data_IF_748169733007
#
_entry.id   IF_748169733007
#
_cell.length_a   1.000
_cell.length_b   1.000
_cell.length_c   1.000
_cell.angle_alpha   90.00
_cell.angle_beta   90.00
_cell.angle_gamma   90.00
#
_symmetry.space_group_name_H-M   'P 1'
#
loop_
_entity.id
_entity.type
_entity.pdbx_description
1 polymer ?
2 non-polymer ?
3 non-polymer ?
4 water ?
#
# COMPACT_ATOMS: atom_id res chain seq x y z
N UNK A 22 10.42 -23.89 -4.97
CA UNK A 22 10.83 -22.48 -5.26
C UNK A 22 12.25 -22.20 -4.78
N UNK A 23 12.97 -21.31 -5.47
CA UNK A 23 14.34 -20.99 -5.05
C UNK A 23 14.39 -20.00 -3.87
N UNK A 24 15.60 -19.69 -3.39
CA UNK A 24 15.77 -18.73 -2.27
C UNK A 24 15.18 -17.39 -2.71
N UNK A 25 14.63 -16.62 -1.77
CA UNK A 25 14.03 -15.31 -2.06
C UNK A 25 14.82 -14.44 -3.03
N UNK A 26 16.08 -14.14 -2.70
CA UNK A 26 16.90 -13.30 -3.58
C UNK A 26 17.08 -13.89 -4.97
N UNK A 27 17.22 -15.22 -5.05
CA UNK A 27 17.37 -15.83 -6.35
C UNK A 27 16.08 -15.71 -7.14
N UNK A 28 14.93 -15.83 -6.47
CA UNK A 28 13.65 -15.69 -7.16
C UNK A 28 13.48 -14.25 -7.64
N UNK A 29 13.86 -13.29 -6.79
CA UNK A 29 13.72 -11.89 -7.18
C UNK A 29 14.53 -11.62 -8.46
N UNK A 30 15.77 -12.12 -8.49
CA UNK A 30 16.62 -11.94 -9.67
C UNK A 30 15.96 -12.57 -10.90
N UNK A 31 15.41 -13.76 -10.72
CA UNK A 31 14.74 -14.46 -11.81
C UNK A 31 13.56 -13.64 -12.32
N UNK A 32 12.83 -12.98 -11.42
CA UNK A 32 11.71 -12.15 -11.86
C UNK A 32 12.19 -10.97 -12.72
N UNK A 33 13.31 -10.35 -12.37
CA UNK A 33 13.79 -9.22 -13.20
C UNK A 33 14.18 -9.75 -14.59
N UNK A 34 14.80 -10.93 -14.63
CA UNK A 34 15.21 -11.53 -15.89
C UNK A 34 14.01 -11.85 -16.79
N UNK A 35 13.01 -12.49 -16.21
CA UNK A 35 11.82 -12.87 -16.96
C UNK A 35 10.95 -11.66 -17.34
N UNK A 36 10.91 -10.64 -16.50
CA UNK A 36 10.08 -9.46 -16.80
C UNK A 36 10.79 -8.32 -17.56
N UNK A 37 12.11 -8.33 -17.53
CA UNK A 37 12.93 -7.28 -18.12
C UNK A 37 12.58 -5.99 -17.38
N UNK A 38 12.23 -6.10 -16.10
CA UNK A 38 11.89 -4.92 -15.33
C UNK A 38 12.63 -4.87 -14.01
N UNK A 39 12.50 -3.75 -13.29
CA UNK A 39 13.16 -3.58 -11.99
C UNK A 39 12.19 -4.01 -10.90
N UNK A 40 12.69 -4.81 -9.96
CA UNK A 40 11.92 -5.24 -8.80
C UNK A 40 12.58 -4.58 -7.59
N UNK A 41 11.75 -4.13 -6.64
CA UNK A 41 12.26 -3.51 -5.42
C UNK A 41 11.59 -4.30 -4.31
N UNK A 42 12.34 -4.75 -3.30
CA UNK A 42 11.71 -5.55 -2.26
C UNK A 42 12.34 -5.44 -0.87
N UNK A 43 11.50 -5.49 0.16
CA UNK A 43 12.00 -5.50 1.52
C UNK A 43 11.11 -6.43 2.32
N UNK A 44 11.74 -7.26 3.14
CA UNK A 44 11.06 -8.18 4.05
C UNK A 44 11.54 -7.75 5.43
N UNK A 45 10.61 -7.38 6.30
CA UNK A 45 10.98 -6.80 7.59
C UNK A 45 10.13 -7.34 8.75
N UNK A 46 10.76 -7.57 9.90
CA UNK A 46 10.00 -8.02 11.06
C UNK A 46 9.09 -6.86 11.49
N UNK A 47 7.80 -7.11 11.63
CA UNK A 47 6.88 -6.05 12.03
C UNK A 47 7.11 -5.52 13.44
N UNK A 48 7.36 -6.42 14.37
CA UNK A 48 7.56 -6.04 15.76
C UNK A 48 8.84 -5.25 16.03
N UNK A 49 9.93 -5.63 15.39
CA UNK A 49 11.20 -4.97 15.65
C UNK A 49 11.80 -4.12 14.55
N UNK A 50 11.44 -4.40 13.29
CA UNK A 50 12.00 -3.65 12.18
C UNK A 50 13.26 -4.29 11.63
N UNK A 51 13.58 -5.49 12.11
CA UNK A 51 14.75 -6.18 11.61
C UNK A 51 14.56 -6.43 10.10
N UNK A 52 15.54 -6.01 9.30
CA UNK A 52 15.48 -6.22 7.86
C UNK A 52 16.05 -7.60 7.50
N UNK A 53 15.25 -8.43 6.83
CA UNK A 53 15.67 -9.78 6.45
C UNK A 53 16.16 -9.90 5.03
N UNK A 54 15.38 -9.40 4.08
CA UNK A 54 15.73 -9.45 2.67
C UNK A 54 15.57 -8.02 2.14
N UNK A 55 16.55 -7.57 1.38
CA UNK A 55 16.50 -6.22 0.83
C UNK A 55 17.10 -6.27 -0.58
N UNK A 56 16.31 -5.84 -1.56
CA UNK A 56 16.74 -5.81 -2.95
C UNK A 56 16.28 -4.49 -3.56
N UNK A 57 17.24 -3.70 -4.03
CA UNK A 57 16.98 -2.37 -4.59
C UNK A 57 16.12 -1.60 -3.59
N UNK A 58 16.42 -1.80 -2.32
CA UNK A 58 15.65 -1.19 -1.23
C UNK A 58 15.68 0.32 -1.13
N UNK A 59 16.72 0.94 -1.71
CA UNK A 59 16.82 2.38 -1.68
C UNK A 59 16.55 3.01 -3.03
N UNK A 60 16.01 2.23 -3.97
CA UNK A 60 15.68 2.77 -5.29
C UNK A 60 14.21 3.19 -5.32
N UNK A 61 13.89 4.18 -6.14
CA UNK A 61 12.52 4.69 -6.22
C UNK A 61 11.58 3.88 -7.11
N UNK A 62 10.35 3.73 -6.61
CA UNK A 62 9.29 3.03 -7.32
C UNK A 62 7.99 3.79 -7.13
N UNK A 63 7.13 3.81 -8.16
CA UNK A 63 5.84 4.51 -8.04
C UNK A 63 5.02 3.76 -6.95
N UNK A 64 4.39 4.50 -6.03
CA UNK A 64 3.58 3.88 -4.99
C UNK A 64 2.25 3.32 -5.51
N UNK A 65 1.69 3.98 -6.51
CA UNK A 65 0.38 3.55 -7.04
C UNK A 65 -0.62 3.52 -5.89
N UNK A 66 -1.56 2.57 -5.91
CA UNK A 66 -2.58 2.52 -4.87
C UNK A 66 -2.07 2.25 -3.46
N UNK A 67 -0.83 1.80 -3.33
CA UNK A 67 -0.35 1.50 -1.98
C UNK A 67 -0.25 2.78 -1.15
N UNK A 68 -0.21 3.95 -1.79
CA UNK A 68 -0.13 5.19 -1.03
C UNK A 68 -1.34 5.36 -0.13
N UNK A 69 -2.44 4.69 -0.48
CA UNK A 69 -3.68 4.84 0.30
C UNK A 69 -3.58 4.42 1.77
N UNK A 70 -2.65 3.52 2.09
CA UNK A 70 -2.49 3.12 3.50
C UNK A 70 -1.84 4.28 4.26
N UNK A 71 -0.86 4.95 3.66
CA UNK A 71 -0.23 6.10 4.30
C UNK A 71 -1.24 7.24 4.44
N UNK A 72 -2.03 7.46 3.40
CA UNK A 72 -3.09 8.47 3.42
C UNK A 72 -4.00 8.27 4.63
N UNK A 73 -4.52 7.04 4.82
CA UNK A 73 -5.40 6.82 5.95
C UNK A 73 -4.67 6.89 7.30
N UNK A 74 -3.34 6.72 7.29
CA UNK A 74 -2.59 6.89 8.52
C UNK A 74 -2.61 8.39 8.86
N UNK A 75 -2.51 9.25 7.85
CA UNK A 75 -2.53 10.71 8.08
C UNK A 75 -3.93 11.10 8.58
N UNK A 76 -4.98 10.50 8.02
CA UNK A 76 -6.33 10.78 8.47
C UNK A 76 -6.49 10.37 9.95
N UNK A 77 -6.03 9.16 10.30
CA UNK A 77 -6.12 8.70 11.68
C UNK A 77 -5.34 9.60 12.63
N UNK A 78 -4.22 10.16 12.17
CA UNK A 78 -3.44 11.06 13.01
C UNK A 78 -4.27 12.30 13.32
N UNK A 79 -5.05 12.76 12.34
CA UNK A 79 -5.90 13.93 12.57
C UNK A 79 -7.03 13.58 13.54
N UNK A 80 -7.56 12.38 13.42
CA UNK A 80 -8.62 11.94 14.34
C UNK A 80 -8.06 11.89 15.76
N UNK A 81 -6.86 11.34 15.92
CA UNK A 81 -6.23 11.24 17.25
C UNK A 81 -6.03 12.62 17.89
N UNK A 82 -5.74 13.62 17.06
CA UNK A 82 -5.53 14.98 17.53
C UNK A 82 -6.83 15.76 17.74
N UNK A 83 -7.96 15.16 17.38
CA UNK A 83 -9.24 15.82 17.55
C UNK A 83 -9.58 16.77 16.42
N UNK A 84 -8.87 16.68 15.31
CA UNK A 84 -9.12 17.57 14.17
C UNK A 84 -9.97 16.91 13.10
N UNK A 85 -10.32 15.66 13.33
CA UNK A 85 -11.12 14.88 12.37
C UNK A 85 -11.90 13.83 13.14
N UNK A 86 -12.98 13.33 12.56
CA UNK A 86 -13.77 12.28 13.17
C UNK A 86 -14.05 11.27 12.07
N UNK A 87 -13.92 9.99 12.38
CA UNK A 87 -14.20 8.97 11.36
C UNK A 87 -15.69 8.98 11.06
N UNK A 88 -16.50 9.46 11.99
CA UNK A 88 -17.95 9.53 11.80
C UNK A 88 -18.42 10.69 10.91
N UNK A 89 -17.59 11.72 10.76
CA UNK A 89 -17.99 12.89 9.99
C UNK A 89 -18.40 12.54 8.57
N UNK A 90 -19.62 12.92 8.21
CA UNK A 90 -20.14 12.63 6.87
C UNK A 90 -19.70 13.69 5.88
N UNK A 91 -19.16 13.27 4.75
CA UNK A 91 -18.73 14.20 3.72
C UNK A 91 -19.69 14.06 2.54
N UNK A 92 -20.24 15.18 2.07
CA UNK A 92 -21.13 15.12 0.92
C UNK A 92 -20.34 15.65 -0.28
N UNK A 93 -20.43 14.96 -1.41
CA UNK A 93 -19.68 15.37 -2.58
C UNK A 93 -20.58 15.35 -3.82
N UNK A 94 -20.03 15.80 -4.95
CA UNK A 94 -20.79 15.87 -6.19
C UNK A 94 -20.27 14.93 -7.26
N UNK A 95 -21.10 14.68 -8.26
CA UNK A 95 -20.70 13.77 -9.33
C UNK A 95 -19.46 14.28 -10.05
N UNK A 96 -19.35 15.61 -10.14
CA UNK A 96 -18.19 16.22 -10.80
C UNK A 96 -16.89 15.98 -10.04
N UNK A 97 -16.98 15.53 -8.80
CA UNK A 97 -15.79 15.27 -7.97
C UNK A 97 -15.24 13.87 -8.21
N UNK A 98 -16.00 13.04 -8.89
CA UNK A 98 -15.57 11.67 -9.12
C UNK A 98 -14.54 11.51 -10.20
N UNK A 99 -13.58 10.62 -9.97
CA UNK A 99 -12.59 10.29 -10.97
C UNK A 99 -12.77 8.81 -11.33
N UNK A 100 -11.97 8.35 -12.29
CA UNK A 100 -12.02 6.98 -12.77
C UNK A 100 -11.92 5.92 -11.67
N UNK A 101 -12.91 5.04 -11.65
CA UNK A 101 -13.07 3.89 -10.73
C UNK A 101 -13.42 4.29 -9.31
N UNK A 102 -14.72 4.36 -9.09
CA UNK A 102 -15.31 4.77 -7.82
C UNK A 102 -16.48 3.83 -7.52
N UNK A 103 -16.19 2.52 -7.37
CA UNK A 103 -17.24 1.54 -7.11
C UNK A 103 -18.14 1.78 -5.92
N UNK A 104 -17.61 2.37 -4.86
CA UNK A 104 -18.40 2.64 -3.66
C UNK A 104 -18.88 4.10 -3.66
N UNK A 105 -17.97 5.04 -3.87
CA UNK A 105 -18.35 6.45 -3.82
C UNK A 105 -19.41 6.88 -4.85
N UNK A 106 -19.46 6.23 -6.01
CA UNK A 106 -20.48 6.63 -7.00
C UNK A 106 -21.89 6.26 -6.54
N UNK A 107 -21.99 5.43 -5.51
CA UNK A 107 -23.29 4.99 -4.98
C UNK A 107 -23.83 5.89 -3.89
N UNK A 108 -23.04 6.88 -3.45
CA UNK A 108 -23.46 7.74 -2.36
C UNK A 108 -23.49 9.23 -2.69
N UNK A 109 -23.94 9.55 -3.89
CA UNK A 109 -24.03 10.95 -4.30
C UNK A 109 -25.16 11.64 -3.53
N UNK A 110 -26.16 10.88 -3.13
CA UNK A 110 -27.29 11.47 -2.40
C UNK A 110 -27.06 11.54 -0.90
N UNK A 111 -26.45 10.51 -0.32
CA UNK A 111 -26.28 10.49 1.12
C UNK A 111 -24.90 10.72 1.71
N UNK A 112 -23.89 10.80 0.85
CA UNK A 112 -22.54 11.04 1.35
C UNK A 112 -21.94 9.81 1.97
N UNK A 113 -20.71 9.97 2.46
CA UNK A 113 -19.97 8.89 3.10
C UNK A 113 -19.19 9.45 4.28
N UNK A 114 -19.05 8.65 5.34
CA UNK A 114 -18.27 9.16 6.47
C UNK A 114 -16.78 9.05 6.12
N UNK A 115 -15.96 9.80 6.85
CA UNK A 115 -14.51 9.75 6.66
C UNK A 115 -14.04 8.29 6.83
N UNK A 116 -14.53 7.61 7.86
CA UNK A 116 -14.15 6.21 8.05
C UNK A 116 -14.58 5.36 6.88
N UNK A 117 -15.78 5.60 6.35
CA UNK A 117 -16.24 4.82 5.19
C UNK A 117 -15.38 5.08 3.96
N UNK A 118 -14.92 6.32 3.81
CA UNK A 118 -14.07 6.67 2.69
C UNK A 118 -12.73 5.92 2.78
N UNK A 119 -12.16 5.83 3.98
CA UNK A 119 -10.90 5.07 4.13
C UNK A 119 -11.14 3.60 3.84
N UNK A 120 -12.27 3.04 4.30
CA UNK A 120 -12.54 1.65 4.00
C UNK A 120 -12.69 1.46 2.49
N UNK A 121 -13.39 2.39 1.82
CA UNK A 121 -13.58 2.29 0.37
C UNK A 121 -12.24 2.41 -0.36
N UNK A 122 -11.41 3.38 0.03
CA UNK A 122 -10.11 3.56 -0.60
C UNK A 122 -9.21 2.32 -0.42
N UNK A 123 -9.11 1.83 0.80
CA UNK A 123 -8.20 0.70 1.04
C UNK A 123 -8.77 -0.67 0.66
N UNK A 124 -10.01 -0.97 1.06
CA UNK A 124 -10.55 -2.30 0.77
C UNK A 124 -11.18 -2.48 -0.61
N UNK A 125 -11.58 -1.38 -1.25
CA UNK A 125 -12.19 -1.44 -2.58
C UNK A 125 -11.43 -0.67 -3.67
N UNK A 126 -10.28 -0.09 -3.31
CA UNK A 126 -9.45 0.70 -4.23
C UNK A 126 -10.25 1.81 -4.92
N UNK A 127 -11.13 2.43 -4.15
CA UNK A 127 -11.98 3.52 -4.67
C UNK A 127 -11.15 4.79 -4.87
N UNK A 128 -11.00 5.25 -6.11
CA UNK A 128 -10.16 6.41 -6.37
C UNK A 128 -10.73 7.75 -5.94
N UNK A 129 -12.06 7.92 -6.04
CA UNK A 129 -12.64 9.17 -5.61
C UNK A 129 -12.59 9.24 -4.08
N UNK A 130 -12.80 8.11 -3.41
CA UNK A 130 -12.74 8.11 -1.95
C UNK A 130 -11.32 8.57 -1.54
N UNK A 131 -10.29 8.10 -2.24
CA UNK A 131 -8.94 8.52 -1.94
C UNK A 131 -8.70 10.02 -2.16
N UNK A 132 -9.25 10.56 -3.24
CA UNK A 132 -9.08 12.00 -3.50
C UNK A 132 -9.81 12.85 -2.47
N UNK A 133 -11.01 12.42 -2.08
CA UNK A 133 -11.75 13.14 -1.06
C UNK A 133 -10.94 13.18 0.24
N UNK A 134 -10.32 12.06 0.61
CA UNK A 134 -9.50 12.01 1.83
C UNK A 134 -8.21 12.83 1.68
N UNK A 135 -7.63 12.81 0.49
CA UNK A 135 -6.40 13.54 0.24
C UNK A 135 -6.62 15.04 0.48
N UNK A 136 -7.78 15.54 0.06
CA UNK A 136 -8.08 16.93 0.26
C UNK A 136 -8.11 17.27 1.75
N UNK A 137 -8.69 16.38 2.57
CA UNK A 137 -8.77 16.64 4.01
C UNK A 137 -7.44 16.74 4.73
N UNK A 138 -6.38 16.18 4.15
CA UNK A 138 -5.06 16.23 4.77
C UNK A 138 -4.15 17.26 4.13
N UNK A 139 -4.69 18.06 3.22
CA UNK A 139 -3.88 19.10 2.60
C UNK A 139 -3.32 18.76 1.23
N UNK A 140 -3.94 17.78 0.59
CA UNK A 140 -3.51 17.35 -0.74
C UNK A 140 -2.18 16.65 -0.69
N UNK A 141 -1.59 16.36 -1.88
CA UNK A 141 -0.30 15.69 -1.97
C UNK A 141 0.76 16.40 -1.12
N UNK A 142 0.78 17.72 -1.15
CA UNK A 142 1.79 18.45 -0.37
C UNK A 142 1.58 18.17 1.12
N UNK A 143 0.32 18.17 1.55
CA UNK A 143 -0.01 17.89 2.94
C UNK A 143 0.38 16.48 3.38
N UNK A 144 0.14 15.49 2.53
CA UNK A 144 0.50 14.12 2.88
C UNK A 144 2.02 13.98 2.93
N UNK A 145 2.73 14.66 2.04
CA UNK A 145 4.19 14.60 2.04
C UNK A 145 4.73 15.24 3.32
N UNK A 146 4.12 16.34 3.75
CA UNK A 146 4.54 16.99 5.00
C UNK A 146 4.34 16.02 6.18
N UNK A 147 3.23 15.28 6.15
CA UNK A 147 2.95 14.28 7.20
C UNK A 147 4.07 13.25 7.22
N UNK A 148 4.47 12.78 6.03
CA UNK A 148 5.54 11.79 5.93
C UNK A 148 6.82 12.37 6.54
N UNK A 149 7.12 13.62 6.22
CA UNK A 149 8.32 14.24 6.77
C UNK A 149 8.22 14.32 8.30
N UNK A 150 7.01 14.58 8.80
CA UNK A 150 6.82 14.65 10.24
C UNK A 150 7.00 13.34 11.00
N UNK A 151 6.79 12.20 10.34
CA UNK A 151 6.99 10.92 11.01
C UNK A 151 8.39 10.38 10.67
N UNK A 152 9.23 11.21 10.08
CA UNK A 152 10.58 10.76 9.80
C UNK A 152 10.87 10.13 8.46
N UNK A 153 9.92 10.16 7.53
CA UNK A 153 10.15 9.60 6.20
C UNK A 153 10.58 10.80 5.33
N UNK A 154 11.86 10.85 4.98
CA UNK A 154 12.39 11.95 4.18
C UNK A 154 12.55 11.60 2.71
N UNK A 155 12.00 10.46 2.29
CA UNK A 155 12.11 9.98 0.92
C UNK A 155 10.79 9.88 0.14
N UNK A 156 9.80 9.24 0.74
CA UNK A 156 8.52 9.11 0.06
C UNK A 156 7.88 10.47 -0.26
N UNK A 157 7.25 10.58 -1.43
CA UNK A 157 6.62 11.84 -1.80
C UNK A 157 5.38 11.61 -2.64
N UNK A 158 4.33 12.37 -2.35
CA UNK A 158 3.14 12.30 -3.20
C UNK A 158 3.07 13.68 -3.83
N UNK A 159 2.82 13.71 -5.12
CA UNK A 159 2.77 14.96 -5.89
C UNK A 159 1.49 15.19 -6.66
N UNK A 160 0.77 14.11 -6.94
CA UNK A 160 -0.45 14.21 -7.74
C UNK A 160 -1.62 13.50 -7.11
N UNK A 161 -2.77 13.60 -7.75
CA UNK A 161 -4.01 13.00 -7.29
C UNK A 161 -4.34 11.76 -8.11
N UNK A 162 -5.42 11.06 -7.73
CA UNK A 162 -5.84 9.91 -8.54
C UNK A 162 -6.52 10.53 -9.76
N UNK A 163 -6.34 9.95 -10.95
CA UNK A 163 -5.53 8.76 -11.20
C UNK A 163 -4.16 9.07 -11.81
N UNK A 164 -3.84 10.35 -11.97
CA UNK A 164 -2.53 10.71 -12.57
C UNK A 164 -1.31 10.20 -11.80
N UNK A 165 -1.46 9.97 -10.50
CA UNK A 165 -0.32 9.49 -9.70
C UNK A 165 0.16 8.09 -10.11
N UNK A 166 -0.61 7.41 -10.95
CA UNK A 166 -0.22 6.06 -11.41
C UNK A 166 0.52 6.07 -12.73
N UNK A 167 0.84 7.26 -13.25
CA UNK A 167 1.46 7.36 -14.58
C UNK A 167 2.79 6.65 -14.75
N UNK A 168 3.59 6.61 -13.70
CA UNK A 168 4.86 5.88 -13.74
C UNK A 168 5.77 6.18 -14.94
N UNK A 169 6.02 7.45 -15.21
CA UNK A 169 6.92 7.82 -16.31
C UNK A 169 8.32 7.39 -15.92
N UNK A 170 9.10 6.90 -16.89
CA UNK A 170 10.46 6.49 -16.54
C UNK A 170 11.27 7.68 -15.99
N UNK A 171 11.97 7.45 -14.88
CA UNK A 171 12.80 8.48 -14.28
C UNK A 171 12.11 9.61 -13.53
N UNK A 172 10.78 9.54 -13.44
CA UNK A 172 9.98 10.55 -12.77
C UNK A 172 9.96 10.26 -11.27
N UNK A 173 10.40 11.22 -10.47
CA UNK A 173 10.44 11.02 -9.02
C UNK A 173 9.08 11.28 -8.35
N UNK A 174 8.11 11.77 -9.11
CA UNK A 174 6.80 12.07 -8.54
C UNK A 174 6.06 10.82 -8.05
N UNK A 175 5.40 10.94 -6.89
CA UNK A 175 4.57 9.85 -6.37
C UNK A 175 5.31 8.55 -6.16
N UNK A 176 6.53 8.67 -5.65
CA UNK A 176 7.35 7.49 -5.43
C UNK A 176 7.73 7.28 -3.96
N UNK A 177 8.22 6.08 -3.70
CA UNK A 177 8.74 5.72 -2.39
C UNK A 177 9.91 4.78 -2.70
N UNK A 178 10.52 4.25 -1.65
CA UNK A 178 11.55 3.23 -1.85
C UNK A 178 11.04 2.07 -1.00
N UNK A 179 11.45 0.84 -1.30
CA UNK A 179 10.97 -0.27 -0.47
C UNK A 179 11.30 -0.08 1.01
N UNK A 180 12.52 0.36 1.29
CA UNK A 180 12.95 0.56 2.67
C UNK A 180 12.14 1.65 3.36
N UNK A 181 11.86 2.75 2.65
CA UNK A 181 11.10 3.85 3.25
C UNK A 181 9.67 3.44 3.50
N UNK A 182 9.05 2.76 2.54
CA UNK A 182 7.68 2.33 2.72
C UNK A 182 7.51 1.33 3.85
N UNK A 183 8.42 0.36 3.96
CA UNK A 183 8.33 -0.62 5.03
C UNK A 183 8.48 0.08 6.38
N UNK A 184 9.46 0.97 6.49
CA UNK A 184 9.66 1.67 7.76
C UNK A 184 8.44 2.51 8.15
N UNK A 185 7.87 3.19 7.16
CA UNK A 185 6.72 4.05 7.40
C UNK A 185 5.50 3.23 7.80
N UNK A 186 5.28 2.10 7.13
CA UNK A 186 4.15 1.25 7.50
C UNK A 186 4.35 0.78 8.93
N UNK A 187 5.59 0.40 9.27
CA UNK A 187 5.85 -0.06 10.63
C UNK A 187 5.57 1.05 11.64
N UNK A 188 5.98 2.27 11.34
CA UNK A 188 5.73 3.40 12.24
C UNK A 188 4.23 3.59 12.46
N UNK A 189 3.45 3.52 11.36
CA UNK A 189 2.01 3.73 11.50
C UNK A 189 1.29 2.62 12.25
N UNK A 190 1.71 1.39 12.06
CA UNK A 190 1.04 0.27 12.69
C UNK A 190 1.49 -0.09 14.10
N UNK A 191 2.74 0.23 14.44
CA UNK A 191 3.26 -0.19 15.74
C UNK A 191 4.02 0.80 16.61
N UNK A 192 4.38 1.97 16.11
CA UNK A 192 5.22 2.86 16.92
C UNK A 192 4.55 3.72 17.96
N UNK A 193 3.25 3.60 18.09
CA UNK A 193 2.52 4.38 19.06
C UNK A 193 2.48 5.87 18.72
N UNK A 194 2.71 6.18 17.45
CA UNK A 194 2.59 7.56 16.98
C UNK A 194 1.07 7.74 16.86
N UNK A 195 0.40 6.70 16.36
CA UNK A 195 -1.07 6.71 16.27
C UNK A 195 -1.58 6.07 17.55
N UNK A 196 -2.80 6.42 17.97
CA UNK A 196 -3.39 5.81 19.18
C UNK A 196 -3.60 4.31 18.98
N UNK A 197 -3.87 3.56 20.05
CA UNK A 197 -4.07 2.13 19.93
C UNK A 197 -5.24 1.84 19.01
N UNK A 198 -6.35 2.56 19.20
CA UNK A 198 -7.52 2.33 18.35
C UNK A 198 -7.18 2.64 16.90
N UNK A 199 -6.44 3.71 16.63
CA UNK A 199 -6.09 4.02 15.26
C UNK A 199 -5.18 2.96 14.65
N UNK A 200 -4.19 2.48 15.41
CA UNK A 200 -3.32 1.43 14.87
C UNK A 200 -4.16 0.20 14.51
N UNK A 201 -5.09 -0.16 15.40
CA UNK A 201 -5.95 -1.32 15.15
C UNK A 201 -6.85 -1.13 13.93
N UNK A 202 -7.33 0.09 13.74
CA UNK A 202 -8.19 0.40 12.59
C UNK A 202 -7.42 0.31 11.27
N UNK A 203 -6.21 0.85 11.24
CA UNK A 203 -5.43 0.80 10.00
C UNK A 203 -5.16 -0.64 9.62
N UNK A 204 -4.83 -1.46 10.61
CA UNK A 204 -4.55 -2.87 10.36
C UNK A 204 -5.81 -3.59 9.83
N UNK A 205 -6.95 -3.32 10.46
CA UNK A 205 -8.21 -3.96 10.03
C UNK A 205 -8.57 -3.59 8.59
N UNK A 206 -8.31 -2.35 8.18
CA UNK A 206 -8.62 -1.99 6.80
C UNK A 206 -7.78 -2.82 5.83
N UNK A 207 -6.53 -3.09 6.18
CA UNK A 207 -5.69 -3.90 5.31
C UNK A 207 -6.13 -5.36 5.32
N UNK A 208 -6.60 -5.85 6.46
CA UNK A 208 -7.09 -7.21 6.58
C UNK A 208 -8.35 -7.38 5.71
N UNK A 209 -9.13 -6.32 5.65
CA UNK A 209 -10.40 -6.33 4.91
C UNK A 209 -10.36 -6.10 3.40
N UNK A 210 -9.20 -6.15 2.75
CA UNK A 210 -9.13 -5.96 1.30
C UNK A 210 -10.17 -6.91 0.63
N UNK A 211 -11.04 -6.36 -0.21
CA UNK A 211 -12.08 -7.17 -0.86
C UNK A 211 -11.71 -7.62 -2.25
N UNK A 212 -10.57 -7.16 -2.73
CA UNK A 212 -10.13 -7.49 -4.07
C UNK A 212 -9.01 -8.54 -4.08
N UNK A 213 -7.78 -8.09 -3.89
CA UNK A 213 -6.67 -9.03 -3.89
C UNK A 213 -6.62 -9.97 -2.70
N UNK A 214 -6.97 -9.46 -1.51
CA UNK A 214 -6.92 -10.26 -0.30
C UNK A 214 -7.53 -11.65 -0.38
N UNK A 215 -8.81 -11.75 -0.73
CA UNK A 215 -9.48 -13.05 -0.82
C UNK A 215 -8.82 -14.05 -1.77
N UNK A 216 -8.33 -13.56 -2.91
CA UNK A 216 -7.69 -14.41 -3.88
C UNK A 216 -6.36 -14.90 -3.31
N UNK A 217 -5.59 -14.00 -2.72
CA UNK A 217 -4.31 -14.38 -2.11
C UNK A 217 -4.54 -15.45 -1.04
N UNK A 218 -5.54 -15.24 -0.19
CA UNK A 218 -5.84 -16.21 0.87
C UNK A 218 -6.14 -17.57 0.24
N UNK A 219 -6.91 -17.57 -0.84
CA UNK A 219 -7.25 -18.84 -1.50
C UNK A 219 -6.02 -19.64 -1.94
N UNK A 220 -4.91 -18.97 -2.24
CA UNK A 220 -3.72 -19.70 -2.67
C UNK A 220 -2.60 -19.79 -1.62
N UNK A 221 -2.81 -19.21 -0.45
CA UNK A 221 -1.81 -19.32 0.60
C UNK A 221 -2.00 -20.63 1.34
N UNK A 222 -0.91 -21.26 1.80
CA UNK A 222 -1.10 -22.51 2.54
C UNK A 222 -1.87 -22.20 3.83
N UNK A 223 -2.53 -23.20 4.39
CA UNK A 223 -3.23 -23.01 5.64
C UNK A 223 -2.28 -22.47 6.72
N UNK A 224 -2.79 -21.58 7.56
CA UNK A 224 -2.00 -21.04 8.64
C UNK A 224 -1.27 -19.75 8.39
N UNK A 225 -1.30 -19.26 7.15
CA UNK A 225 -0.63 -18.01 6.85
C UNK A 225 -1.59 -16.81 6.90
N UNK A 226 -1.17 -15.81 7.66
CA UNK A 226 -1.91 -14.56 7.85
C UNK A 226 -1.60 -13.64 6.66
N UNK A 227 -2.61 -12.94 6.14
CA UNK A 227 -2.35 -11.96 5.09
C UNK A 227 -3.23 -10.72 5.28
N UNK A 228 -2.62 -9.54 5.11
CA UNK A 228 -3.33 -8.25 5.13
C UNK A 228 -2.55 -7.48 4.03
N UNK A 229 -3.21 -6.61 3.26
CA UNK A 229 -2.47 -6.00 2.15
C UNK A 229 -3.18 -4.84 1.49
N UNK A 230 -2.39 -4.14 0.65
CA UNK A 230 -2.90 -3.12 -0.26
C UNK A 230 -2.05 -3.32 -1.52
N UNK A 231 -2.69 -3.55 -2.67
CA UNK A 231 -1.98 -3.73 -3.93
C UNK A 231 -2.12 -2.47 -4.76
N UNK A 232 -1.37 -2.39 -5.86
CA UNK A 232 -1.49 -1.24 -6.73
C UNK A 232 -0.92 -1.59 -8.10
N UNK A 233 -1.31 -0.82 -9.12
CA UNK A 233 -0.82 -1.02 -10.47
C UNK A 233 -0.65 0.34 -11.12
N UNK A 234 0.07 0.36 -12.23
CA UNK A 234 0.29 1.62 -12.93
C UNK A 234 0.72 1.36 -14.36
N UNK A 235 1.12 2.41 -15.05
CA UNK A 235 1.57 2.29 -16.42
C UNK A 235 2.96 1.70 -16.53
N UNK A 236 3.30 1.29 -17.75
CA UNK A 236 4.61 0.73 -18.02
C UNK A 236 4.97 -0.45 -17.14
N UNK A 237 3.97 -1.26 -16.83
CA UNK A 237 4.19 -2.45 -16.03
C UNK A 237 4.21 -2.26 -14.53
N UNK A 238 4.03 -1.04 -14.06
CA UNK A 238 4.07 -0.83 -12.62
C UNK A 238 3.09 -1.74 -11.87
N UNK A 239 3.54 -2.29 -10.76
CA UNK A 239 2.70 -3.22 -10.00
C UNK A 239 3.33 -3.30 -8.61
N UNK A 240 2.51 -3.46 -7.58
CA UNK A 240 3.12 -3.56 -6.25
C UNK A 240 2.16 -4.00 -5.18
N UNK A 241 2.75 -4.32 -4.02
CA UNK A 241 1.96 -4.73 -2.87
C UNK A 241 2.70 -4.41 -1.59
N UNK A 242 1.96 -3.94 -0.61
CA UNK A 242 2.48 -3.74 0.75
C UNK A 242 1.65 -4.75 1.55
N UNK A 243 2.30 -5.62 2.31
CA UNK A 243 1.56 -6.66 3.01
C UNK A 243 2.14 -7.04 4.34
N UNK A 244 1.28 -7.66 5.16
CA UNK A 244 1.68 -8.22 6.44
C UNK A 244 1.48 -9.72 6.21
N UNK A 245 2.48 -10.52 6.56
CA UNK A 245 2.42 -11.93 6.27
C UNK A 245 3.11 -12.72 7.36
N UNK A 246 2.60 -13.91 7.63
CA UNK A 246 3.30 -14.72 8.61
C UNK A 246 2.59 -16.03 8.87
N UNK A 247 3.34 -17.05 9.32
CA UNK A 247 2.77 -18.36 9.63
C UNK A 247 2.16 -18.31 11.04
N UNK A 248 1.55 -19.40 11.46
CA UNK A 248 0.93 -19.48 12.76
C UNK A 248 -0.13 -18.38 12.93
N UNK A 249 -0.74 -17.99 11.81
CA UNK A 249 -1.81 -16.99 11.76
C UNK A 249 -1.46 -15.67 12.42
N UNK A 250 -0.20 -15.29 12.30
CA UNK A 250 0.30 -14.06 12.90
C UNK A 250 0.91 -13.11 11.86
N UNK A 251 0.70 -11.80 12.03
CA UNK A 251 1.29 -10.79 11.14
C UNK A 251 2.76 -10.60 11.56
N UNK A 252 3.62 -11.53 11.15
CA UNK A 252 5.02 -11.48 11.57
C UNK A 252 5.89 -10.50 10.81
N UNK A 253 5.69 -10.43 9.49
CA UNK A 253 6.52 -9.57 8.68
C UNK A 253 5.80 -8.64 7.73
N UNK A 254 6.44 -7.52 7.50
CA UNK A 254 5.98 -6.56 6.50
C UNK A 254 6.75 -6.97 5.24
N UNK A 255 6.04 -7.10 4.13
CA UNK A 255 6.68 -7.45 2.85
C UNK A 255 6.22 -6.38 1.86
N UNK A 256 7.19 -5.69 1.26
CA UNK A 256 6.88 -4.65 0.27
C UNK A 256 7.55 -5.07 -1.02
N UNK A 257 6.79 -5.16 -2.10
CA UNK A 257 7.34 -5.54 -3.39
C UNK A 257 6.80 -4.60 -4.45
N UNK A 258 7.69 -3.95 -5.20
CA UNK A 258 7.29 -3.05 -6.29
C UNK A 258 7.97 -3.52 -7.57
N UNK A 259 7.30 -3.32 -8.69
CA UNK A 259 7.83 -3.69 -10.02
C UNK A 259 7.65 -2.44 -10.88
N UNK A 260 8.59 -2.17 -11.78
CA UNK A 260 8.43 -1.04 -12.69
C UNK A 260 9.17 -1.29 -13.98
N UNK A 261 8.75 -0.59 -15.01
CA UNK A 261 9.36 -0.65 -16.33
C UNK A 261 9.54 -2.02 -16.94
N UNK A 262 8.42 -2.75 -17.04
CA UNK A 262 8.40 -4.04 -17.68
C UNK A 262 7.23 -3.99 -18.67
N UNK A 263 7.38 -4.60 -19.85
CA UNK A 263 6.27 -4.58 -20.82
C UNK A 263 5.36 -5.80 -20.61
N UNK A 264 5.56 -6.55 -19.53
CA UNK A 264 4.78 -7.77 -19.34
C UNK A 264 3.29 -7.62 -19.03
N UNK A 265 2.54 -8.67 -19.37
CA UNK A 265 1.12 -8.69 -19.10
C UNK A 265 0.89 -8.59 -17.60
N UNK A 266 -0.29 -8.14 -17.22
CA UNK A 266 -0.66 -8.06 -15.81
C UNK A 266 -0.58 -9.46 -15.18
N UNK A 267 -1.04 -10.48 -15.89
CA UNK A 267 -0.98 -11.83 -15.35
C UNK A 267 0.43 -12.24 -14.98
N UNK A 268 1.39 -11.95 -15.87
CA UNK A 268 2.78 -12.32 -15.59
C UNK A 268 3.38 -11.52 -14.44
N UNK A 269 3.00 -10.26 -14.32
CA UNK A 269 3.49 -9.46 -13.21
C UNK A 269 2.91 -10.02 -11.92
N UNK A 270 1.63 -10.41 -11.94
CA UNK A 270 1.02 -11.00 -10.73
C UNK A 270 1.73 -12.32 -10.39
N UNK A 271 2.01 -13.11 -11.41
CA UNK A 271 2.66 -14.39 -11.18
C UNK A 271 4.05 -14.26 -10.57
N UNK A 272 4.82 -13.27 -11.02
CA UNK A 272 6.17 -13.07 -10.51
C UNK A 272 6.14 -12.63 -9.05
N UNK A 273 5.22 -11.73 -8.72
CA UNK A 273 5.08 -11.30 -7.34
C UNK A 273 4.68 -12.50 -6.49
N UNK A 274 3.72 -13.29 -6.95
CA UNK A 274 3.31 -14.48 -6.22
C UNK A 274 4.50 -15.41 -6.04
N UNK A 275 5.35 -15.52 -7.07
CA UNK A 275 6.52 -16.40 -6.99
C UNK A 275 7.52 -15.95 -5.93
N UNK A 276 7.68 -14.64 -5.77
CA UNK A 276 8.56 -14.15 -4.73
C UNK A 276 7.93 -14.50 -3.38
N UNK A 277 6.61 -14.40 -3.28
CA UNK A 277 5.95 -14.76 -2.03
C UNK A 277 6.13 -16.24 -1.73
N UNK A 278 6.08 -17.06 -2.77
CA UNK A 278 6.23 -18.50 -2.60
C UNK A 278 7.63 -18.81 -2.11
N UNK A 279 8.61 -18.07 -2.61
CA UNK A 279 9.99 -18.27 -2.20
C UNK A 279 10.13 -17.92 -0.73
N UNK A 280 9.45 -16.86 -0.27
CA UNK A 280 9.49 -16.47 1.14
C UNK A 280 8.86 -17.54 2.02
N UNK A 281 7.70 -18.04 1.61
CA UNK A 281 6.97 -19.05 2.36
C UNK A 281 7.77 -20.35 2.49
N UNK A 282 8.42 -20.76 1.42
CA UNK A 282 9.20 -22.00 1.44
C UNK A 282 10.53 -21.88 2.18
N UNK A 283 11.01 -20.66 2.34
CA UNK A 283 12.29 -20.41 3.00
C UNK A 283 12.09 -19.28 4.02
N UNK A 284 11.17 -19.51 4.95
CA UNK A 284 10.81 -18.52 5.95
C UNK A 284 11.77 -18.32 7.11
N UNK A 285 12.37 -19.41 7.58
CA UNK A 285 13.28 -19.31 8.71
C UNK A 285 14.65 -18.74 8.39
N UNK A 286 14.77 -17.42 8.48
CA UNK A 286 16.05 -16.76 8.21
C UNK A 286 16.36 -15.72 9.28
X LIG B 1 3.26 -25.08 -1.13
X LIG B 1 2.31 -26.20 -0.68
X LIG B 1 1.95 -26.06 0.79
X LIG B 1 3.21 -25.99 1.64
X LIG B 1 4.13 -24.86 1.10
X LIG B 1 5.41 -24.81 1.88
X LIG B 1 1.12 -26.13 -1.51
X LIG B 1 1.12 -27.20 1.13
X LIG B 1 4.44 -25.07 -0.27
X LIG B 1 6.19 -26.02 1.74
X LIG B 1 2.56 -23.84 -1.01
X LIG B 1 2.87 -25.72 3.00
X LIG B 1 1.80 -20.34 -3.06
X LIG B 1 1.05 -21.56 -3.60
X LIG B 1 1.09 -22.58 -2.45
X LIG B 1 2.53 -22.88 -2.11
X LIG B 1 3.26 -21.64 -1.68
X LIG B 1 4.75 -21.85 -1.39
X LIG B 1 1.83 -19.35 -4.05
X LIG B 1 -0.28 -21.25 -3.93
X LIG B 1 0.44 -23.77 -2.89
X LIG B 1 3.17 -20.67 -2.71
X LIG B 1 5.36 -22.51 -2.56
X LIG B 1 2.18 -18.05 -3.54
X LIG B 1 0.91 -17.31 -3.25
X LIG B 1 1.36 -15.96 -2.72
X LIG B 1 0.42 -14.91 -3.27
X LIG B 1 0.74 -13.52 -2.84
X LIG B 1 2.08 -13.06 -2.37
X LIG B 1 2.16 -11.59 -1.99
X LIG B 1 3.61 -11.10 -2.11
X LIG B 1 4.50 -11.31 -0.86
X LIG B 1 3.85 -10.99 0.48
X LIG B 1 2.45 -11.59 0.58
X LIG B 1 1.55 -11.38 -0.62
X LIG C 1 -1.91 -15.25 -7.52
X LIG C 1 -1.55 -13.80 -7.68
X LIG C 1 -1.41 -12.88 -6.52
X LIG C 1 -1.04 -11.45 -6.87
X LIG C 1 0.23 -11.03 -6.13
X LIG C 1 0.34 -9.52 -5.75
X LIG C 1 -0.52 -8.56 -6.54
X LIG C 1 -1.96 -9.04 -6.73
X LIG C 1 -2.22 -10.55 -6.62
X LIG D 1 -5.36 -0.12 -6.21
X LIG D 1 -4.70 0.49 -7.05
X LIG D 1 -4.73 0.30 -8.57
X LIG D 1 -4.09 1.11 -9.41
X LIG D 1 -4.44 0.83 -10.65
X LIG D 1 -4.07 1.36 -11.88
X LIG D 1 -4.64 0.85 -13.05
X LIG D 1 -5.58 -0.18 -12.97
X LIG D 1 -5.97 -0.71 -11.74
X LIG D 1 -5.38 -0.22 -10.56
X LIG D 1 -5.57 -0.60 -9.23
X LIG D 1 -6.35 -1.44 -8.57
X LIG D 1 -6.28 -2.89 -8.86
X LIG D 1 -4.91 -3.44 -8.45
X LIG D 1 -4.40 -3.02 -7.39
X LIG D 1 -4.40 -4.29 -9.21
X LIG D 1 -7.43 -3.62 -8.14
X LIG D 1 -8.98 -2.74 -8.51
X LIG D 1 -10.09 -3.58 -8.12
X LIG D 1 -8.99 -2.59 -10.00
X LIG D 1 -7.22 -3.65 -6.63
X LIG D 1 -7.50 -5.02 -8.71
X LIG D 1 -6.28 -5.72 -8.42
X LIG D 1 -6.43 -7.02 -8.78
X LIG D 1 -6.78 -7.32 -9.92
X LIG D 1 -6.12 -8.10 -7.74
X LIG D 1 -6.09 -9.44 -8.46
X LIG D 1 -7.27 -10.03 -8.89
X LIG D 1 -4.87 -10.05 -8.75
X LIG D 1 -4.85 -11.25 -9.45
X LIG D 1 -6.03 -11.83 -9.88
X LIG D 1 -5.98 -13.03 -10.52
X LIG D 1 -7.25 -11.23 -9.59
X LIG D 1 -8.43 -11.78 -9.97
#
# INVERSE_FOLDING_TARGET
MRYIRLCIISLLATLPLAVHASPQPLEQIKLSESQLSGRVGMIEMDLASGRTLTAWRADERFPMMSTFKVVLCGAVLARVDAGDEQLERKIHYRQQDLVDYSPVSEKHLADGMTVGELCAAAITMSDNSAANLLLATVGGPAGLTAFLRQIGDNVTRLDRWETELNEALPGDARDTTTPASMAATLRKLLTSQRLSARSQRQLLQWMVDDRVAGPLIRSVLPAGWFIADKTGAGERGARGIVALLGPNNKAERIVVIYLRDTPASMAERNQQIAGIGAALIEHWQR
MA4 C1 C2 C3 C4 C5 C6 O2 O3 O5 O6 O1 O4 C10 C20 C30 C40 C50 C60 O10 O20 O30 O50 O60 C11 C21 C31 C41 C51 C61 C12 C22 C32 C42 C52 C62
MA4 C41 C51 C61 C12 C22 C32 C42 C52 C62
LN1 O8 C7 C6 C9 CG CD1 CE1 CZ CE2 ND2 C5 N4 C3 C3A O3A O3B C2 S1 O12 O13 CG2 CG1 OAV CAX OAD CAS CAY CAQ CAM CAN CAZ OAH CBA OAI
#
